data_IF_112364998969
#
_entry.id   IF_112364998969
#
_cell.length_a   1.000
_cell.length_b   1.000
_cell.length_c   1.000
_cell.angle_alpha   90.00
_cell.angle_beta   90.00
_cell.angle_gamma   90.00
#
_symmetry.space_group_name_H-M   'P 1'
#
loop_
_entity.id
_entity.type
_entity.pdbx_description
1 polymer ?
#
# COMPACT_ATOMS: atom_id res chain seq x y z
N UNK A 1 -3.88 -13.27 -23.30
CA UNK A 1 -3.43 -13.70 -22.12
C UNK A 1 -4.11 -13.21 -20.87
N UNK A 2 -4.78 -13.28 -20.42
CA UNK A 2 -5.97 -12.73 -19.22
C UNK A 2 -4.63 -13.01 -17.91
N UNK A 3 -5.02 -12.07 -16.87
CA UNK A 3 -4.04 -11.28 -15.42
C UNK A 3 -3.88 -13.04 -14.71
N UNK A 4 -5.03 -13.53 -15.10
CA UNK A 4 -5.01 -14.99 -14.03
C UNK A 4 -4.20 -16.15 -14.88
N UNK A 5 -4.39 -15.84 -16.37
CA UNK A 5 -3.21 -16.98 -16.65
C UNK A 5 -1.92 -16.32 -16.69
N UNK A 6 -1.42 -15.12 -16.62
CA UNK A 6 -0.22 -14.83 -16.63
C UNK A 6 -0.10 -15.15 -15.03
N UNK A 7 -0.44 -15.17 -14.21
CA UNK A 7 -0.16 -15.52 -12.74
C UNK A 7 0.40 -16.78 -12.26
N UNK A 8 -0.91 -17.80 -13.34
CA UNK A 8 -0.61 -19.02 -13.15
C UNK A 8 0.80 -19.68 -14.06
N UNK A 9 1.23 -18.42 -15.04
CA UNK A 9 2.45 -19.05 -15.83
C UNK A 9 3.49 -18.68 -15.23
N UNK A 10 3.65 -17.89 -14.07
CA UNK A 10 4.31 -17.63 -13.19
C UNK A 10 4.69 -18.50 -11.86
N UNK A 11 3.12 -19.52 -11.47
CA UNK A 11 3.07 -20.11 -10.36
C UNK A 11 2.58 -21.72 -10.48
N UNK A 12 1.73 -21.91 -10.56
CA UNK A 12 1.39 -23.23 -10.85
C UNK A 12 1.66 -24.24 -12.20
N UNK A 13 1.50 -23.40 -13.09
CA UNK A 13 2.03 -23.95 -14.59
C UNK A 13 3.99 -23.99 -14.65
N UNK A 14 4.48 -23.21 -13.80
CA UNK A 14 6.21 -23.24 -13.62
C UNK A 14 6.17 -24.81 -12.90
N UNK A 15 5.46 -25.02 -11.69
CA UNK A 15 6.16 -25.84 -11.09
C UNK A 15 4.85 -26.86 -11.70
N UNK A 16 3.93 -27.24 -12.69
CA UNK A 16 4.03 -28.30 -12.96
C UNK A 16 4.88 -28.91 -14.47
N UNK A 17 5.31 -27.64 -14.87
CA UNK A 17 6.49 -28.06 -16.26
C UNK A 17 7.69 -28.21 -15.62
N UNK A 18 8.02 -28.51 -14.47
CA UNK A 18 9.00 -28.84 -13.66
C UNK A 18 8.61 -29.95 -13.28
N UNK A 19 8.05 -30.56 -12.90
CA UNK A 19 6.98 -32.34 -12.36
C UNK A 19 7.26 -31.92 -10.82
N UNK A 20 6.82 -30.65 -9.91
CA UNK A 20 7.21 -30.12 -8.71
C UNK A 20 5.70 -29.28 -8.48
N UNK A 21 4.71 -30.00 -9.22
CA UNK A 21 3.10 -28.98 -8.65
C UNK A 21 2.97 -29.78 -6.97
N UNK A 22 2.92 -30.67 -6.83
CA UNK A 22 3.14 -31.75 -5.40
C UNK A 22 4.05 -30.40 -4.45
N UNK A 23 4.90 -30.24 -4.72
CA UNK A 23 5.96 -29.46 -3.49
C UNK A 23 6.29 -27.74 -3.42
N UNK A 24 5.78 -27.12 -5.12
CA UNK A 24 5.05 -25.88 -4.91
C UNK A 24 4.21 -25.36 -5.92
N UNK A 25 4.25 -23.96 -5.86
CA UNK A 25 3.52 -23.18 -6.90
C UNK A 25 2.06 -23.04 -6.76
N UNK A 26 1.71 -23.26 -5.63
CA UNK A 26 0.78 -22.44 -4.71
C UNK A 26 0.82 -22.45 -2.85
N UNK A 27 0.04 -21.90 -2.63
CA UNK A 27 0.44 -21.88 -0.70
C UNK A 27 -0.94 -22.83 -0.57
N UNK A 28 -0.55 -24.52 -0.13
CA UNK A 28 -1.34 -25.37 0.14
C UNK A 28 -0.69 -25.74 1.34
N UNK A 29 -1.21 -26.32 2.64
CA UNK A 29 -1.05 -27.63 3.16
C UNK A 29 0.09 -28.35 3.12
N UNK A 30 1.29 -28.55 3.24
CA UNK A 30 2.15 -29.71 2.73
C UNK A 30 3.45 -29.29 1.64
N UNK A 31 3.14 -27.79 0.95
CA UNK A 31 3.67 -27.28 -0.22
C UNK A 31 4.92 -26.68 0.93
N UNK A 32 6.09 -26.35 0.20
CA UNK A 32 6.91 -25.41 0.42
C UNK A 32 6.00 -23.63 0.71
N UNK A 33 6.47 -23.22 1.71
CA UNK A 33 6.20 -21.93 1.88
C UNK A 33 7.12 -20.68 0.84
N UNK A 34 6.56 -20.94 -0.28
CA UNK A 34 7.71 -19.91 -1.21
C UNK A 34 7.03 -18.69 -1.62
N UNK A 35 6.72 -17.37 -1.42
CA UNK A 35 5.69 -16.69 -1.68
C UNK A 35 6.28 -15.26 -1.82
N UNK A 36 6.14 -14.55 -2.31
CA UNK A 36 6.26 -13.10 -2.63
C UNK A 36 4.95 -11.98 -2.21
N UNK A 37 5.17 -10.99 -1.15
CA UNK A 37 4.51 -9.94 -1.41
C UNK A 37 4.52 -8.83 -1.71
N UNK A 38 3.72 -8.39 -2.49
CA UNK A 38 3.90 -7.18 -3.63
C UNK A 38 3.02 -6.18 -3.14
N UNK A 39 3.21 -4.86 -3.66
CA UNK A 39 2.68 -3.47 -3.13
C UNK A 39 1.31 -3.06 -4.05
N UNK A 40 0.70 -4.03 -4.57
CA UNK A 40 -0.23 -3.69 -5.49
C UNK A 40 -1.30 -5.14 -5.40
N UNK A 41 -2.51 -5.19 -5.43
CA UNK A 41 -3.23 -6.35 -6.58
C UNK A 41 -3.41 -6.54 -7.51
N UNK A 42 -2.25 -7.48 -8.22
CA UNK A 42 -2.22 -7.73 -9.63
C UNK A 42 -3.46 -8.01 -10.63
N UNK A 43 -4.90 -8.30 -9.91
CA UNK A 43 -5.99 -8.81 -10.55
C UNK A 43 -6.93 -7.72 -10.55
N UNK A 44 -6.73 -6.30 -9.96
CA UNK A 44 -7.98 -5.02 -10.28
C UNK A 44 -6.98 -4.07 -10.30
N UNK A 45 -5.42 -3.70 -10.25
CA UNK A 45 -4.99 -2.63 -10.74
C UNK A 45 -5.12 -2.15 -12.03
N UNK A 46 -4.84 -0.93 -12.16
CA UNK A 46 -4.60 -0.13 -13.54
C UNK A 46 -3.80 -1.15 -14.22
N UNK A 47 -3.83 -1.08 -15.91
CA UNK A 47 -2.94 -2.13 -16.45
C UNK A 47 -1.35 -1.18 -16.39
N UNK A 48 -1.51 -0.37 -16.22
CA UNK A 48 0.21 0.99 -16.39
C UNK A 48 0.91 0.42 -15.26
N UNK A 49 0.23 -0.08 -14.14
CA UNK A 49 1.04 -0.56 -12.87
C UNK A 49 1.28 -1.58 -12.93
N UNK A 50 0.66 -2.51 -13.38
CA UNK A 50 0.98 -3.77 -13.31
C UNK A 50 2.55 -4.23 -14.04
N UNK A 51 3.55 -3.38 -14.61
CA UNK A 51 4.41 -3.87 -15.08
C UNK A 51 5.88 -3.47 -13.65
N UNK A 52 5.31 -2.37 -12.86
CA UNK A 52 6.28 -2.11 -12.01
C UNK A 52 6.33 -2.53 -10.59
N UNK A 53 5.32 -3.68 -9.70
CA UNK A 53 5.44 -3.77 -8.66
C UNK A 53 6.46 -3.98 -7.69
N UNK A 54 6.18 -3.67 -6.84
CA UNK A 54 7.64 -3.44 -5.25
C UNK A 54 7.03 -4.72 -4.58
N UNK A 55 8.58 -5.33 -4.91
CA UNK A 55 8.36 -6.79 -3.43
C UNK A 55 8.71 -6.01 -2.10
N UNK A 56 7.40 -6.29 -1.47
CA UNK A 56 7.64 -6.08 0.46
C UNK A 56 8.15 -6.54 1.16
N UNK A 57 8.04 -8.16 0.18
CA UNK A 57 8.54 -9.64 1.45
C UNK A 57 8.65 -10.68 0.58
N UNK A 58 9.93 -11.57 0.55
CA UNK A 58 10.03 -13.10 -0.28
C UNK A 58 9.86 -13.98 1.15
N UNK A 59 9.67 -14.82 0.84
CA UNK A 59 9.63 -16.29 1.89
C UNK A 59 10.20 -17.31 1.11
N UNK A 60 11.66 -17.86 1.10
CA UNK A 60 11.69 -19.25 0.73
C UNK A 60 12.26 -20.47 1.78
N UNK A 61 11.21 -21.49 1.29
CA UNK A 61 10.87 -22.52 2.38
C UNK A 61 11.12 -22.08 3.43
N UNK A 62 9.88 -21.33 3.73
CA UNK A 62 9.41 -20.67 4.81
C UNK A 62 10.09 -19.74 5.51
N UNK A 63 11.82 -19.38 5.37
CA UNK A 63 12.64 -18.66 5.75
C UNK A 63 12.19 -17.29 4.44
N UNK A 64 12.54 -16.06 6.11
CA UNK A 64 12.34 -15.10 5.37
C UNK A 64 14.29 -14.07 4.40
N UNK A 65 14.01 -14.17 3.20
CA UNK A 65 14.91 -13.94 2.20
C UNK A 65 14.87 -12.43 2.08
N UNK A 66 14.20 -11.76 2.12
CA UNK A 66 13.61 -10.36 1.71
C UNK A 66 12.56 -9.86 2.11
N UNK A 67 13.11 -9.14 2.89
CA UNK A 67 12.08 -7.82 3.30
C UNK A 67 12.61 -6.34 2.85
N UNK A 68 11.40 -5.17 2.65
CA UNK A 68 11.45 -3.82 2.20
C UNK A 68 11.64 -3.22 3.84
N UNK A 69 12.95 -2.34 3.61
CA UNK A 69 12.76 -1.53 5.01
C UNK A 69 11.41 -1.30 5.78
N UNK A 70 11.18 -1.84 6.90
CA UNK A 70 9.81 -1.85 7.64
C UNK A 70 9.95 -0.48 8.40
N UNK A 71 11.43 0.24 8.52
CA UNK A 71 11.47 1.28 8.92
C UNK A 71 10.52 2.51 8.61
N UNK A 72 10.49 2.53 7.24
CA UNK A 72 9.80 3.18 6.20
C UNK A 72 8.33 3.20 6.11
N UNK A 73 7.16 3.42 6.79
CA UNK A 73 5.93 3.34 6.93
C UNK A 73 5.42 3.29 5.14
N UNK A 74 4.77 2.37 4.12
CA UNK A 74 4.10 2.22 3.56
C UNK A 74 2.52 2.72 3.58
N UNK A 75 2.02 3.44 2.76
CA UNK A 75 0.56 4.32 2.73
C UNK A 75 0.45 3.84 1.21
N UNK A 76 -0.69 3.39 1.19
CA UNK A 76 -1.72 2.51 0.32
C UNK A 76 -2.94 3.30 -0.27
N UNK A 77 -2.95 3.52 -0.91
CA UNK A 77 -4.44 4.25 -1.73
C UNK A 77 -5.47 3.53 -2.51
N UNK A 78 -6.20 2.89 -2.61
CA UNK A 78 -7.03 1.63 -3.69
C UNK A 78 -5.78 0.82 -4.25
N UNK A 79 -5.12 0.39 -3.08
CA UNK A 79 -4.35 -0.80 -3.45
C UNK A 79 -2.65 -0.75 -4.16
N UNK A 80 -2.91 0.60 -3.94
CA UNK A 80 -1.13 1.11 -4.74
C UNK A 80 -0.86 2.02 -3.70
N UNK A 81 0.44 1.71 -3.58
CA UNK A 81 1.68 2.55 -2.82
C UNK A 81 1.89 3.88 -3.05
N UNK A 82 1.62 4.66 -2.35
CA UNK A 82 1.90 6.47 -2.37
C UNK A 82 2.93 6.93 -2.53
N UNK A 83 4.08 7.42 -3.51
CA UNK A 83 5.14 7.72 -3.07
C UNK A 83 4.99 9.58 -2.90
N UNK A 84 5.93 9.70 -1.66
CA UNK A 84 5.95 10.85 -1.19
C UNK A 84 7.41 11.36 -1.52
N UNK A 85 7.46 12.64 -1.77
CA UNK A 85 8.53 13.67 -2.18
C UNK A 85 9.69 13.97 -0.82
N UNK A 86 8.44 13.93 0.20
CA UNK A 86 8.89 14.21 1.61
C UNK A 86 9.22 12.75 2.47
N UNK A 87 9.59 13.20 3.52
CA UNK A 87 9.73 11.73 4.59
C UNK A 87 8.28 11.63 5.01
N UNK A 88 8.15 10.69 5.24
CA UNK A 88 7.04 10.49 6.74
C UNK A 88 7.29 10.56 8.02
N UNK A 89 6.62 11.64 8.68
CA UNK A 89 6.55 11.52 9.93
C UNK A 89 6.29 10.46 11.68
N UNK A 90 6.75 9.55 11.81
CA UNK A 90 5.98 8.75 12.63
C UNK A 90 6.22 8.66 14.20
N UNK A 91 4.76 8.74 14.56
CA UNK A 91 4.50 9.09 16.27
C UNK A 91 4.08 7.77 16.45
N UNK A 92 4.13 7.39 17.80
CA UNK A 92 3.31 6.83 18.50
C UNK A 92 1.65 6.39 18.34
N UNK A 93 1.28 5.33 17.54
CA UNK A 93 0.00 5.66 16.67
C UNK A 93 -0.46 6.13 15.55
N UNK A 94 0.20 7.48 15.16
CA UNK A 94 -0.05 7.98 14.57
C UNK A 94 1.05 8.11 13.39
N UNK A 95 1.01 8.31 11.65
CA UNK A 95 1.29 9.01 10.32
C UNK A 95 1.07 9.88 10.35
N UNK A 96 1.98 10.75 9.88
CA UNK A 96 1.86 12.19 8.98
C UNK A 96 2.35 12.10 7.86
N UNK A 97 1.74 12.28 6.64
CA UNK A 97 1.81 12.31 5.45
C UNK A 97 2.16 13.93 5.29
N UNK A 98 3.01 14.32 4.28
CA UNK A 98 3.25 15.58 3.36
C UNK A 98 1.99 15.64 2.88
N UNK A 99 1.31 17.15 3.36
CA UNK A 99 -0.26 17.56 2.62
C UNK A 99 -0.06 17.42 1.03
N UNK A 100 0.70 18.52 0.36
CA UNK A 100 0.80 18.16 -0.77
C UNK A 100 0.77 17.03 -1.67
N UNK A 101 2.07 16.16 -0.71
CA UNK A 101 2.37 15.32 -1.63
C UNK A 101 0.97 14.39 -1.99
N UNK A 102 0.01 13.66 -0.51
CA UNK A 102 -1.03 12.88 -0.26
C UNK A 102 -2.31 13.68 -1.22
N UNK A 103 -2.50 14.94 -1.18
CA UNK A 103 -3.48 15.66 -1.91
C UNK A 103 -3.47 15.21 -3.28
N UNK A 104 -2.13 15.36 -3.86
CA UNK A 104 -1.82 15.07 -5.40
C UNK A 104 -2.21 13.83 -5.68
N UNK A 105 -1.20 12.83 -4.75
CA UNK A 105 -1.61 11.21 -5.22
C UNK A 105 -2.51 10.91 -4.96
N UNK A 106 -4.08 11.28 -4.33
CA UNK A 106 -5.48 11.12 -4.43
C UNK A 106 -6.27 12.02 -5.01
N UNK A 107 -6.10 13.23 -5.70
CA UNK A 107 -6.59 14.05 -6.68
C UNK A 107 -7.57 14.80 -5.95
N UNK A 108 -7.34 14.92 -4.78
CA UNK A 108 -7.99 15.70 -3.38
C UNK A 108 -7.99 17.06 -3.84
N UNK A 109 -8.81 18.17 -3.85
CA UNK A 109 -8.93 19.44 -3.10
C UNK A 109 -8.55 20.17 -1.71
N UNK A 110 -7.88 20.91 -1.76
CA UNK A 110 -7.54 21.37 -0.64
C UNK A 110 -7.60 23.13 -0.61
N UNK A 111 -8.09 23.38 0.74
CA UNK A 111 -8.32 24.76 0.90
C UNK A 111 -7.55 24.92 2.53
N UNK A 112 -6.58 25.88 2.65
CA UNK A 112 -6.15 26.26 3.77
C UNK A 112 -7.00 27.17 5.03
N UNK A 113 -7.04 27.10 5.96
CA UNK A 113 -7.88 27.47 7.08
C UNK A 113 -7.29 27.98 7.96
N UNK A 114 -6.72 29.32 8.10
CA UNK A 114 -5.55 29.49 9.33
C UNK A 114 -4.77 27.79 9.58
N UNK A 115 -4.74 27.50 11.04
CA UNK A 115 -3.86 26.34 11.44
C UNK A 115 -4.79 25.05 10.95
N UNK A 116 -5.54 25.09 9.82
CA UNK A 116 -6.08 24.26 9.66
C UNK A 116 -6.24 24.07 7.69
N UNK A 117 -6.68 22.45 7.30
CA UNK A 117 -6.73 22.34 6.24
C UNK A 117 -7.78 21.98 6.04
N UNK A 118 -8.79 22.09 4.98
CA UNK A 118 -9.89 21.29 4.33
C UNK A 118 -9.52 20.76 3.51
N UNK A 119 -9.55 19.46 3.67
CA UNK A 119 -9.71 18.23 2.01
C UNK A 119 -11.10 17.86 1.82
N UNK A 120 -10.98 18.15 0.07
CA UNK A 120 -12.22 17.93 -0.44
C UNK A 120 -12.11 16.19 -1.41
N UNK A 121 -12.78 15.24 -1.58
CA UNK A 121 -12.50 13.80 -2.37
C UNK A 121 -13.82 13.84 -2.40
N UNK A 122 -13.76 13.08 -3.76
CA UNK A 122 -15.38 13.00 -3.77
C UNK A 122 -16.39 13.36 -3.56
N UNK A 123 -16.78 14.48 -3.39
CA UNK A 123 -17.89 15.21 -2.25
C UNK A 123 -17.94 15.70 -0.99
N UNK A 124 -17.07 14.29 -0.43
CA UNK A 124 -16.66 14.67 1.14
C UNK A 124 -15.83 15.87 1.45
N UNK A 125 -16.03 16.45 2.42
CA UNK A 125 -14.65 17.25 3.08
C UNK A 125 -14.67 16.77 4.11
N UNK A 126 -13.21 17.02 4.58
CA UNK A 126 -12.38 17.00 6.12
C UNK A 126 -11.93 18.34 6.25
N UNK A 127 -12.34 18.40 7.60
CA UNK A 127 -11.26 19.48 8.17
C UNK A 127 -9.96 19.14 9.09
N UNK A 128 -8.85 20.00 8.88
CA UNK A 128 -8.06 18.77 9.41
C UNK A 128 -6.80 19.46 10.92
N UNK A 129 -6.33 19.47 11.62
CA UNK A 129 -4.84 20.24 11.81
C UNK A 129 -3.98 20.02 11.05
N UNK A 130 -3.42 21.21 10.97
CA UNK A 130 -1.77 20.78 10.20
C UNK A 130 -0.88 21.31 11.12
N UNK A 131 0.49 20.24 10.79
CA UNK A 131 1.68 19.75 11.26
C UNK A 131 3.10 20.46 10.65
N UNK A 132 3.52 21.12 10.98
CA UNK A 132 4.62 22.03 10.31
C UNK A 132 6.38 21.27 10.72
N UNK A 133 6.80 20.37 10.10
CA UNK A 133 7.98 19.94 10.03
C UNK A 133 8.79 20.10 9.19
N UNK A 134 10.11 21.19 9.49
CA UNK A 134 10.88 21.09 8.78
C UNK A 134 10.60 22.19 7.55
N UNK A 135 9.48 22.97 7.56
CA UNK A 135 9.03 23.74 6.30
C UNK A 135 7.62 23.43 5.58
N UNK A 136 7.60 21.48 5.92
CA UNK A 136 6.69 20.88 5.23
C UNK A 136 5.07 21.20 6.23
N UNK A 137 4.71 20.62 5.39
CA UNK A 137 3.02 20.66 6.24
C UNK A 137 2.57 19.71 6.18
N UNK A 138 1.76 18.51 6.99
CA UNK A 138 1.37 17.05 7.33
C UNK A 138 0.01 17.03 8.03
N UNK A 139 -0.55 16.14 7.49
CA UNK A 139 -1.58 15.85 8.23
C UNK A 139 -1.51 14.45 8.16
N UNK A 140 -2.25 13.73 9.84
CA UNK A 140 -2.86 12.31 10.03
C UNK A 140 -3.15 11.71 9.20
N UNK A 141 -2.90 10.31 8.50
CA UNK A 141 -3.46 9.64 7.49
C UNK A 141 -4.60 9.20 7.94
N UNK A 142 -4.36 8.83 9.51
CA UNK A 142 -6.03 8.28 9.74
C UNK A 142 -7.00 9.15 9.77
N UNK A 143 -7.11 10.39 10.44
CA UNK A 143 -7.49 11.28 10.48
C UNK A 143 -8.12 11.88 9.31
N UNK A 144 -7.68 12.14 8.40
CA UNK A 144 -7.51 12.54 6.56
C UNK A 144 -9.27 11.44 6.15
N UNK A 145 -8.62 9.84 6.09
CA UNK A 145 -9.03 9.19 5.38
C UNK A 145 -10.77 8.52 6.03
N UNK A 146 -10.33 8.36 7.55
CA UNK A 146 -11.85 8.22 7.99
C UNK A 146 -12.85 9.53 8.08
N UNK A 147 -12.48 10.67 7.85
CA UNK A 147 -13.17 11.62 8.31
C UNK A 147 -13.72 12.21 6.46
N UNK A 148 -13.12 11.46 5.60
CA UNK A 148 -13.45 11.54 4.32
C UNK A 148 -14.33 9.78 3.91
N UNK A 149 -14.65 9.43 4.84
CA UNK A 149 -15.46 8.44 5.05
C UNK A 149 -14.79 7.04 4.24
N UNK A 150 -13.71 7.03 4.81
CA UNK A 150 -12.32 5.77 3.96
C UNK A 150 -12.18 4.61 4.79
N UNK A 151 -11.70 3.71 4.76
CA UNK A 151 -11.28 2.85 5.87
C UNK A 151 -9.80 2.98 6.16
N UNK A 152 -9.45 2.93 7.17
CA UNK A 152 -7.93 2.76 7.62
C UNK A 152 -7.28 1.74 7.83
N UNK A 153 -6.74 0.95 7.49
CA UNK A 153 -6.22 -0.29 8.04
C UNK A 153 -4.35 -0.36 8.45
N UNK A 154 -4.32 -0.57 9.55
CA UNK A 154 -2.69 -0.92 9.64
C UNK A 154 -2.34 -2.46 9.76
N UNK A 155 -0.99 -2.54 9.25
CA UNK A 155 -0.48 -4.03 8.94
C UNK A 155 0.73 -3.86 9.74
N UNK A 156 0.47 -4.21 10.83
CA UNK A 156 1.56 -3.90 11.77
C UNK A 156 3.39 -4.51 11.34
N UNK A 157 3.02 -5.89 10.64
CA UNK A 157 4.07 -6.65 10.48
C UNK A 157 5.15 -5.99 9.82
N UNK A 158 4.08 -5.48 8.30
CA UNK A 158 4.94 -4.57 7.29
C UNK A 158 4.80 -3.17 7.47
N UNK A 159 4.69 -2.81 8.33
CA UNK A 159 4.17 -1.28 8.79
C UNK A 159 3.87 -0.73 7.81
N UNK A 160 2.29 -1.31 7.43
CA UNK A 160 1.81 -0.43 5.79
C UNK A 160 0.41 -0.20 6.89
N UNK A 161 0.05 0.72 5.83
CA UNK A 161 -1.15 1.24 6.49
C UNK A 161 -2.19 0.88 4.61
N UNK A 162 -3.23 0.77 4.84
CA UNK A 162 -4.09 0.08 3.32
C UNK A 162 -5.15 1.27 3.91
N UNK A 163 -5.60 2.22 3.13
CA UNK A 163 -6.70 2.84 2.41
C UNK A 163 -7.43 2.82 1.28
N UNK A 164 -8.98 2.35 1.74
CA UNK A 164 -9.86 2.44 0.85
C UNK A 164 -9.95 1.02 0.18
N UNK A 165 -9.77 -0.44 0.63
CA UNK A 165 -10.81 -1.21 0.02
C UNK A 165 -11.96 -1.17 1.07
N UNK A 166 -13.10 -0.62 -0.11
CA UNK A 166 -14.51 -1.14 0.35
C UNK A 166 -15.28 -1.82 -1.21
N UNK A 167 -15.77 -2.64 -0.12
CA UNK A 167 -16.27 -3.76 -1.42
C UNK A 167 -17.30 -2.87 -2.73
#
# INVERSE_FOLDING_TARGET
MTREEALRSFTNWSAYAEFNEDIKGSLEVGKLADFAVIDRDLMTCPAEYIKDPQVLLTVSGGEEVYRKDASVPTVMWNGLVQSFNNKLVVEPGKIWVPLNDIVNGISAEKRTEGSSVLVTLDGKSVKLPVKTVDGVEYVAVRALFEGLGRNVTWYAPSNCVSIGWLK
#
